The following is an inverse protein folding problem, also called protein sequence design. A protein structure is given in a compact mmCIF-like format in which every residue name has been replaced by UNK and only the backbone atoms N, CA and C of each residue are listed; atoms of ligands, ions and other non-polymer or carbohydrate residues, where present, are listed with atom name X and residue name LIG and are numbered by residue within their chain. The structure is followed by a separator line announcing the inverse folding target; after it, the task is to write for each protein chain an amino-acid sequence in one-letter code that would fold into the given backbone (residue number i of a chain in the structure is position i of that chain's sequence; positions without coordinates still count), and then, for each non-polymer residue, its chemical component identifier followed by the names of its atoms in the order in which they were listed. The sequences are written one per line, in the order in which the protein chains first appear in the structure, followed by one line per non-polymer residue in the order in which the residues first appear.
data_IF_425814773391
#
_entry.id   IF_425814773391
#
_cell.length_a   1.000
_cell.length_b   1.000
_cell.length_c   1.000
_cell.angle_alpha   90.00
_cell.angle_beta   90.00
_cell.angle_gamma   90.00
#
_symmetry.space_group_name_H-M   'P 1'
#
loop_
_entity.id
_entity.type
_entity.pdbx_description
1 polymer ?
#
# COMPACT_ATOMS: atom_id res chain seq x y z
N UNK A 1 -13.42 1.49 9.79
CA UNK A 1 -11.91 1.41 9.93
C UNK A 1 -11.20 1.71 8.82
N UNK A 2 -10.15 2.55 8.66
CA UNK A 2 -9.53 2.87 6.99
C UNK A 2 -8.34 1.86 6.92
N UNK A 3 -7.90 1.61 5.92
CA UNK A 3 -6.93 0.76 6.05
C UNK A 3 -5.75 1.99 4.52
N UNK A 4 -4.45 1.22 4.52
CA UNK A 4 -3.68 2.24 3.30
C UNK A 4 -3.43 0.93 2.48
N UNK A 5 -3.05 0.88 1.00
CA UNK A 5 -2.23 -0.09 0.61
C UNK A 5 -0.98 0.37 0.11
N UNK A 6 0.16 -0.80 0.56
CA UNK A 6 1.86 -0.35 -0.35
C UNK A 6 1.39 -0.83 -1.84
N UNK A 7 2.86 -0.50 -2.52
CA UNK A 7 3.02 -1.17 -3.70
C UNK A 7 3.22 -2.16 -3.81
N UNK A 8 3.83 -2.95 -3.03
CA UNK A 8 3.54 -4.53 -3.39
C UNK A 8 2.42 -5.16 -3.39
N UNK A 9 1.05 -4.65 -2.95
CA UNK A 9 0.04 -5.18 -2.94
C UNK A 9 -0.74 -5.41 -4.43
N UNK A 10 -0.53 -3.68 -4.79
CA UNK A 10 -0.86 -3.99 -6.09
C UNK A 10 0.02 -4.03 -6.76
N UNK A 11 1.24 -4.22 -6.93
CA UNK A 11 2.01 -4.71 -7.95
C UNK A 11 1.68 -6.29 -8.25
N UNK A 12 1.52 -7.27 -6.79
CA UNK A 12 1.17 -8.32 -7.14
C UNK A 12 -0.31 -8.89 -7.92
N UNK A 13 -1.14 -7.92 -8.09
CA UNK A 13 -2.86 -8.09 -8.29
C UNK A 13 -1.84 -7.26 -9.69
N UNK A 14 -1.05 -6.77 -10.09
CA UNK A 14 -1.12 -6.91 -11.20
C UNK A 14 0.39 -7.87 -11.98
N UNK A 15 0.49 -8.64 -11.72
CA UNK A 15 1.18 -9.95 -11.82
C UNK A 15 2.53 -10.32 -11.91
N UNK A 16 3.02 -9.26 -10.97
CA UNK A 16 4.11 -8.81 -10.97
C UNK A 16 5.36 -9.77 -10.41
N UNK A 17 4.15 -10.70 -9.45
CA UNK A 17 5.16 -12.06 -8.65
C UNK A 17 4.77 -13.40 -9.05
N UNK A 18 3.92 -13.16 -10.58
CA UNK A 18 2.85 -14.83 -10.82
C UNK A 18 1.97 -15.04 -10.69
N UNK A 19 1.16 -16.07 -11.03
CA UNK A 19 -0.56 -15.82 -11.15
C UNK A 19 -0.93 -16.58 -9.84
N UNK A 20 -0.02 -17.58 -8.57
CA UNK A 20 -0.66 -16.98 -7.92
C UNK A 20 -0.86 -16.47 -6.62
N UNK A 21 0.41 -15.57 -6.49
CA UNK A 21 0.69 -14.14 -5.82
C UNK A 21 -0.50 -13.40 -6.64
N UNK A 22 -0.43 -13.33 -7.54
CA UNK A 22 -1.80 -12.35 -8.59
C UNK A 22 -3.12 -12.78 -7.69
N UNK A 23 -3.27 -14.27 -7.89
CA UNK A 23 -4.96 -14.35 -7.50
C UNK A 23 -5.06 -14.40 -5.63
N UNK A 24 -3.97 -14.21 -4.83
CA UNK A 24 -3.84 -14.09 -3.29
C UNK A 24 -4.24 -12.45 -3.34
N UNK A 25 -3.17 -11.61 -4.19
CA UNK A 25 -3.91 -10.87 -4.13
C UNK A 25 -5.03 -9.77 -4.39
N UNK A 26 -5.51 -10.05 -5.25
CA UNK A 26 -7.07 -9.99 -5.76
C UNK A 26 -8.16 -10.40 -5.04
N UNK A 27 -7.98 -11.46 -4.30
CA UNK A 27 -8.91 -12.27 -3.46
C UNK A 27 -8.90 -11.30 -2.12
N UNK A 28 -7.76 -10.87 -1.33
CA UNK A 28 -7.07 -10.10 -0.47
C UNK A 28 -8.14 -8.64 -1.10
N UNK A 29 -8.10 -7.89 -1.72
CA UNK A 29 -8.56 -6.80 -1.98
C UNK A 29 -10.05 -7.31 -2.32
N UNK A 30 -10.41 -7.78 -2.82
CA UNK A 30 -11.86 -8.06 -2.68
C UNK A 30 -12.80 -8.10 -1.51
N UNK A 31 -12.07 -8.83 -0.48
CA UNK A 31 -12.28 -8.65 0.98
C UNK A 31 -12.42 -7.55 1.63
N UNK A 32 -11.99 -6.41 1.02
CA UNK A 32 -12.10 -4.82 1.31
C UNK A 32 -13.10 -4.69 0.89
N UNK A 33 -13.49 -3.10 1.49
CA UNK A 33 -14.51 -1.76 0.90
C UNK A 33 -13.64 -0.99 0.76
N UNK A 34 -14.08 -0.78 -0.60
CA UNK A 34 -13.30 0.42 -1.45
C UNK A 34 -13.49 1.93 -0.82
N UNK A 35 -14.72 1.65 -0.26
CA UNK A 35 -14.35 3.29 0.43
C UNK A 35 -13.99 3.53 1.49
N UNK A 36 -13.70 2.52 2.17
CA UNK A 36 -12.62 2.43 3.27
C UNK A 36 -11.11 1.76 3.07
N UNK A 37 -11.02 1.25 1.52
CA UNK A 37 -9.37 1.38 1.67
C UNK A 37 -8.78 2.62 0.29
N UNK A 38 -7.64 2.37 0.87
CA UNK A 38 -7.10 4.40 0.49
C UNK A 38 -5.72 4.02 0.06
N UNK A 39 -5.31 4.77 -1.58
CA UNK A 39 -3.77 4.62 -1.96
C UNK A 39 -3.22 6.01 -1.84
N UNK A 40 -1.95 5.40 -0.85
CA UNK A 40 -1.23 6.46 -1.19
C UNK A 40 -0.82 7.32 -2.48
N UNK A 41 -0.81 8.34 -2.69
CA UNK A 41 -0.47 8.63 -4.70
C UNK A 41 0.79 8.28 -4.51
N UNK A 42 1.84 8.29 -3.78
CA UNK A 42 3.16 7.94 -4.04
C UNK A 42 3.23 6.22 -4.32
N UNK A 43 2.13 5.44 -3.79
CA UNK A 43 1.94 3.91 -4.52
C UNK A 43 1.06 3.73 -6.07
N UNK A 44 1.16 4.91 -6.62
CA UNK A 44 0.46 4.91 -8.03
C UNK A 44 1.83 5.50 -9.30
N UNK A 45 2.80 6.34 -8.55
CA UNK A 45 3.75 6.46 -9.03
C UNK A 45 5.04 5.27 -8.84
N UNK A 46 5.04 4.19 -7.94
CA UNK A 46 6.12 3.24 -7.47
C UNK A 46 5.56 2.15 -8.89
N UNK A 47 4.27 1.80 -8.28
CA UNK A 47 3.62 1.20 -9.41
C UNK A 47 3.38 1.09 -10.81
N UNK A 48 3.47 2.21 -11.50
CA UNK A 48 4.20 3.02 -12.84
C UNK A 48 5.74 2.42 -12.77
N UNK A 49 6.40 2.60 -12.20
CA UNK A 49 7.97 2.35 -12.56
C UNK A 49 8.23 0.66 -12.10
N UNK A 50 7.72 0.07 -11.24
CA UNK A 50 7.76 -1.18 -11.17
C UNK A 50 7.05 -1.87 -12.58
N UNK A 51 5.85 -1.73 -12.85
CA UNK A 51 5.49 -1.77 -14.11
C UNK A 51 6.49 -2.35 -15.06
N UNK A 52 6.27 -0.55 -15.75
CA UNK A 52 7.51 -0.62 -16.57
C UNK A 52 9.08 -0.98 -16.28
N UNK A 53 9.92 -0.82 -15.62
CA UNK A 53 11.63 -1.49 -15.32
C UNK A 53 11.09 -3.30 -14.94
N UNK A 54 10.57 -3.94 -14.03
CA UNK A 54 10.54 -4.83 -13.51
C UNK A 54 9.45 -5.68 -14.14
N UNK A 55 7.99 -5.77 -14.50
CA UNK A 55 7.56 -6.24 -15.34
C UNK A 55 7.53 -6.16 -16.65
N UNK A 56 8.47 -5.09 -17.45
CA UNK A 56 8.95 -5.05 -18.34
C UNK A 56 7.59 -4.29 -19.48
N UNK A 57 6.72 -4.04 -18.76
CA UNK A 57 5.48 -3.54 -19.79
C UNK A 57 5.26 -2.14 -20.63
N UNK A 58 4.45 -2.29 -20.94
CA UNK A 58 4.73 -0.93 -22.23
C UNK A 58 4.33 0.40 -21.41
N UNK A 59 4.70 1.21 -21.60
CA UNK A 59 4.57 2.58 -20.87
C UNK A 59 2.76 3.01 -20.85
N UNK A 60 1.93 2.48 -22.06
CA UNK A 60 0.95 2.72 -22.08
C UNK A 60 -0.05 1.89 -21.26
N UNK A 61 0.51 0.80 -21.27
CA UNK A 61 -0.41 -0.29 -20.20
C UNK A 61 -0.08 -0.13 -18.85
N UNK A 62 1.34 0.32 -18.73
CA UNK A 62 1.11 0.56 -17.56
C UNK A 62 0.45 2.00 -17.09
N UNK A 63 0.45 3.01 -17.50
CA UNK A 63 -0.78 4.12 -17.16
C UNK A 63 -2.17 3.73 -17.36
N UNK A 64 -2.61 2.57 -17.99
CA UNK A 64 -3.72 1.97 -17.78
C UNK A 64 -4.17 1.55 -16.59
N UNK A 65 -3.01 0.86 -15.85
CA UNK A 65 -2.76 0.40 -14.59
C UNK A 65 -3.22 1.19 -13.03
N UNK A 66 -2.15 2.66 -13.70
CA UNK A 66 -2.00 2.95 -12.80
C UNK A 66 -3.50 4.22 -12.59
N UNK A 67 -4.22 4.17 -14.19
CA UNK A 67 -5.75 4.96 -13.77
C UNK A 67 -6.63 4.34 -13.50
N UNK A 68 -6.35 3.06 -13.95
CA UNK A 68 -7.65 1.89 -13.16
C UNK A 68 -7.37 2.43 -11.51
N UNK A 69 -6.09 1.78 -10.72
CA UNK A 69 -6.13 1.84 -9.34
C UNK A 69 -6.49 3.14 -8.99
N UNK A 70 -6.35 4.40 -9.58
CA UNK A 70 -6.36 5.49 -9.30
C UNK A 70 -7.95 6.03 -8.98
N UNK A 71 -8.92 4.88 -10.13
CA UNK A 71 -10.15 5.36 -10.15
C UNK A 71 -10.85 4.53 -9.24
N UNK A 72 -10.85 3.44 -8.84
CA UNK A 72 -10.82 2.33 -7.83
C UNK A 72 -11.11 2.62 -6.88
N UNK A 73 -10.26 3.50 -6.13
CA UNK A 73 -10.22 3.84 -4.61
C UNK A 73 -9.72 5.13 -3.90
N UNK A 74 -10.03 5.89 -3.48
CA UNK A 74 -9.54 7.56 -2.92
C UNK A 74 -8.23 7.25 -2.63
N UNK A 75 -7.64 8.31 -3.24
CA UNK A 75 -6.21 8.89 -2.84
C UNK A 75 -5.69 9.47 -1.87
N UNK A 76 -4.72 9.23 -1.17
CA UNK A 76 -4.15 9.61 0.00
C UNK A 76 -2.89 11.17 -0.63
N UNK A 77 -3.14 12.33 0.04
CA UNK A 77 -2.05 13.47 -0.87
C UNK A 77 -0.28 13.16 -0.43
N UNK A 78 0.41 13.01 -1.27
CA UNK A 78 1.57 14.10 -0.54
C UNK A 78 1.52 14.71 -0.35
N UNK A 79 1.24 15.46 0.87
CA UNK A 79 1.02 16.63 0.94
C UNK A 79 2.34 17.23 2.02
N UNK A 80 2.96 19.06 2.11
CA UNK A 80 4.20 19.11 3.01
C UNK A 80 4.51 18.63 4.33
N UNK A 81 3.29 18.09 4.93
CA UNK A 81 3.12 18.07 6.50
C UNK A 81 3.74 16.33 6.16
N UNK A 82 3.03 15.86 5.57
CA UNK A 82 3.44 14.45 5.40
C UNK A 82 4.91 14.27 5.07
N UNK A 83 5.48 15.07 4.02
CA UNK A 83 7.32 14.63 3.70
C UNK A 83 8.04 15.11 4.67
N UNK A 84 7.77 16.01 5.54
CA UNK A 84 8.30 16.46 7.24
C UNK A 84 8.27 15.58 8.04
N UNK A 85 6.98 14.94 8.29
CA UNK A 85 7.06 13.68 9.03
C UNK A 85 7.80 12.90 8.46
N UNK A 86 7.51 11.93 7.16
CA UNK A 86 8.36 11.05 6.60
C UNK A 86 9.93 11.61 6.92
N UNK A 87 10.23 12.57 6.80
CA UNK A 87 12.15 13.08 7.24
C UNK A 87 11.88 12.34 8.56
N UNK A 88 11.30 12.91 9.40
CA UNK A 88 11.86 12.44 11.01
C UNK A 88 11.11 10.99 11.08
N UNK A 89 10.66 10.60 10.45
CA UNK A 89 9.95 8.84 10.89
C UNK A 89 11.42 8.24 9.86
N UNK A 90 11.81 8.56 9.48
CA UNK A 90 12.77 7.83 7.89
C UNK A 90 14.37 8.37 9.26
N UNK A 91 14.61 9.41 9.78
CA UNK A 91 16.08 9.27 10.88
C UNK A 91 15.70 8.59 11.83
N UNK A 92 14.23 8.66 12.77
CA UNK A 92 14.29 8.05 13.86
C UNK A 92 14.08 6.45 14.01
N UNK A 93 13.62 6.13 12.69
CA UNK A 93 13.23 4.77 12.92
C UNK A 93 14.03 3.97 11.81
N UNK A 94 15.07 4.74 10.80
CA UNK A 94 15.64 4.10 9.62
C UNK A 94 15.31 3.31 9.18
N UNK A 95 13.65 4.06 8.37
CA UNK A 95 12.76 3.61 7.47
C UNK A 95 13.80 4.18 5.67
N UNK A 96 13.86 3.07 5.35
CA UNK A 96 13.53 3.58 3.72
C UNK A 96 12.41 5.07 3.47
N UNK A 97 13.33 5.82 2.41
CA UNK A 97 12.37 7.66 2.25
C UNK A 97 11.21 6.88 1.79
N UNK A 98 10.77 6.04 0.83
CA UNK A 98 9.69 5.78 0.18
C UNK A 98 8.78 4.98 0.94
N UNK A 99 9.49 4.28 1.92
CA UNK A 99 8.57 3.32 2.90
C UNK A 99 7.59 4.67 4.03
N UNK A 100 8.91 5.45 4.69
CA UNK A 100 8.14 6.48 5.44
C UNK A 100 7.27 7.33 4.20
N UNK A 101 7.33 7.95 3.35
CA UNK A 101 6.52 9.05 2.78
C UNK A 101 4.78 8.15 3.00
N UNK A 102 5.30 7.00 2.49
CA UNK A 102 3.90 6.28 2.43
C UNK A 102 3.22 5.64 3.62
N UNK A 103 4.20 5.28 5.01
CA UNK A 103 3.59 5.28 6.14
C UNK A 103 3.38 6.15 6.96
N UNK A 104 3.88 7.63 6.64
CA UNK A 104 3.18 8.42 7.12
C UNK A 104 2.01 9.21 5.94
N UNK A 105 1.83 9.18 4.88
CA UNK A 105 0.70 9.50 4.50
C UNK A 105 -0.65 8.82 4.74
N UNK A 106 -0.58 7.23 5.19
CA UNK A 106 -1.46 6.62 5.82
C UNK A 106 -1.80 7.03 7.46
N UNK A 107 -0.90 7.96 7.71
CA UNK A 107 -0.80 8.19 9.22
C UNK A 107 -1.50 9.96 9.02
N UNK A 108 -1.62 10.41 8.26
CA UNK A 108 -2.34 11.68 7.85
C UNK A 108 -3.67 11.48 7.45
N UNK A 109 -3.40 10.50 6.88
CA UNK A 109 -5.02 9.78 6.33
C UNK A 109 -5.44 9.20 7.45
N UNK A 110 -5.51 9.19 8.18
CA UNK A 110 -5.97 8.29 10.00
C UNK A 110 -6.14 6.73 9.49
N UNK A 111 -5.71 6.16 8.65
CA UNK A 111 -5.29 4.75 8.83
C UNK A 111 -5.02 4.13 9.68
N UNK A 112 -5.92 3.30 9.97
CA UNK A 112 -5.35 2.55 11.32
C UNK A 112 -4.61 0.88 10.88
N UNK A 113 -4.28 0.64 9.33
CA UNK A 113 -3.85 0.04 9.01
C UNK A 113 -3.30 0.66 7.57
N UNK A 114 -2.06 -0.03 7.60
CA UNK A 114 -1.09 -0.40 6.08
C UNK A 114 -0.62 -1.85 5.55
N UNK A 115 -0.84 -2.07 4.28
CA UNK A 115 -1.27 -3.59 4.10
C UNK A 115 0.18 -3.36 3.36
N UNK A 116 1.66 -3.94 4.07
CA UNK A 116 2.92 -3.99 3.33
C UNK A 116 3.53 -5.46 3.57
N UNK A 117 3.73 -6.23 2.27
CA UNK A 117 4.82 -7.30 2.90
C UNK A 117 6.15 -6.86 3.05
N UNK A 118 6.72 -5.75 2.72
CA UNK A 118 8.36 -5.52 2.99
C UNK A 118 8.62 -4.60 3.90
N UNK A 119 7.62 -3.91 4.74
CA UNK A 119 7.45 -3.25 6.18
C UNK A 119 7.45 -4.57 7.48
N UNK A 120 7.97 -4.63 8.43
CA UNK A 120 7.90 -4.74 9.87
C UNK A 120 6.52 -5.10 10.14
N UNK A 121 6.20 -6.33 9.97
CA UNK A 121 4.95 -6.61 10.53
C UNK A 121 4.45 -6.17 12.27
N UNK A 122 3.67 -5.91 12.24
CA UNK A 122 3.29 -5.37 13.74
C UNK A 122 3.68 -3.94 14.40
N UNK A 123 4.62 -3.46 13.80
CA UNK A 123 5.14 -1.82 13.42
C UNK A 123 4.38 -0.70 13.44
N UNK A 124 4.08 -0.05 14.69
CA UNK A 124 3.21 1.09 14.87
C UNK A 124 3.61 2.16 14.88
N UNK A 125 3.16 3.39 13.73
CA UNK A 125 3.43 5.04 14.42
C UNK A 125 2.39 5.36 13.88
N UNK A 126 2.37 7.08 14.37
CA UNK A 126 0.92 7.68 14.03
C UNK A 126 -0.27 7.00 14.11
N UNK A 127 -0.55 6.12 15.15
CA UNK A 127 -1.65 5.14 14.89
C UNK A 127 -2.29 4.39 14.17
N UNK A 128 -1.23 3.96 12.73
CA UNK A 128 -0.97 3.08 11.71
C UNK A 128 -0.31 1.96 12.47
N UNK A 129 -0.96 0.70 11.99
CA UNK A 129 -0.25 -0.52 12.34
C UNK A 129 -0.01 -1.20 11.10
N UNK A 130 1.08 -1.35 10.65
CA UNK A 130 1.68 -1.77 9.51
C UNK A 130 1.26 -3.85 9.67
N UNK A 131 0.86 -4.31 8.56
CA UNK A 131 0.54 -5.71 8.29
C UNK A 131 0.94 -6.29 6.76
N UNK A 132 1.35 -7.80 7.10
CA UNK A 132 1.42 -8.06 5.87
C UNK A 132 0.42 -9.20 5.71
N UNK A 133 0.00 -8.84 4.57
CA UNK A 133 -1.61 -9.96 4.48
C UNK A 133 -1.37 -11.02 3.57
N UNK A 134 -0.23 -11.32 3.28
CA UNK A 134 0.09 -12.46 2.91
C UNK A 134 1.34 -13.95 3.66
N UNK A 135 1.22 -12.82 4.87
CA UNK A 135 1.53 -14.02 5.80
C UNK A 135 0.80 -14.94 6.26
N UNK A 136 1.20 -16.27 6.91
CA UNK A 136 0.25 -17.19 7.29
C UNK A 136 -0.28 -16.93 8.53
N UNK A 137 -0.16 -16.17 9.39
CA UNK A 137 -0.43 -15.52 10.38
C UNK A 137 -0.68 -14.13 9.96
N UNK A 138 -2.33 -13.76 10.23
CA UNK A 138 -2.54 -12.56 9.61
C UNK A 138 -2.49 -11.52 10.84
N UNK A 139 -2.30 -10.76 10.74
CA UNK A 139 -2.77 -9.54 12.18
C UNK A 139 -3.66 -9.51 12.46
N UNK A 140 -4.59 -9.04 13.92
CA UNK A 140 -6.02 -9.73 14.33
C UNK A 140 -6.54 -8.25 14.10
N UNK A 141 -6.20 -7.56 13.44
CA UNK A 141 -6.87 -6.15 13.34
C UNK A 141 -7.13 -6.06 11.97
N UNK A 142 -6.01 -6.94 11.20
CA UNK A 142 -6.50 -7.09 9.64
C UNK A 142 -8.07 -8.36 9.38
N UNK A 143 -7.84 -9.10 10.25
CA UNK A 143 -9.02 -10.49 10.31
C UNK A 143 -10.12 -10.09 10.89
N UNK A 144 -9.58 -8.63 11.99
CA UNK A 144 -11.60 -8.01 11.89
C UNK A 144 -11.71 -7.10 10.92
N UNK A 145 -11.26 -6.63 9.92
CA UNK A 145 -11.53 -5.98 9.20
C UNK A 145 -12.06 -6.81 7.95
N UNK A 146 -11.38 -7.94 7.47
CA UNK A 146 -12.04 -8.82 6.56
C UNK A 146 -13.40 -9.19 6.91
N UNK A 147 -13.50 -9.34 8.26
CA UNK A 147 -15.15 -10.23 8.71
C UNK A 147 -16.28 -8.94 8.52
N UNK A 148 -16.44 -8.06 8.57
CA UNK A 148 -17.62 -6.85 8.16
C UNK A 148 -17.94 -7.41 6.79
#
# INVERSE_FOLDING_TARGET
MTVALDTNVLAYAEDTNGPAMKRRALDLLAQLSPESTLIPAQVLGELFAVLVRKAKRAPPRAREAVLTWGDAYPLIETSPAVILAATDLAVSHRLGWWDAVILSAAADARCRLLLSEDLQDGFTWGGVTVTNPFSSSRHPLLEAMLKQ
#
